data_IF_682045116509
#
_entry.id   IF_682045116509
#
_cell.length_a   1.000
_cell.length_b   1.000
_cell.length_c   1.000
_cell.angle_alpha   90.00
_cell.angle_beta   90.00
_cell.angle_gamma   90.00
#
_symmetry.space_group_name_H-M   'P 1'
#
loop_
_entity.id
_entity.type
_entity.pdbx_description
1 polymer ?
#
# COMPACT_ATOMS: atom_id res chain seq x y z
N UNK A 1 28.34 -22.36 -11.36
CA UNK A 1 26.52 -22.54 -11.89
C UNK A 1 27.05 -24.21 -11.46
N UNK A 2 25.82 -24.54 -10.53
CA UNK A 2 25.77 -25.94 -10.36
C UNK A 2 26.07 -25.93 -8.54
N UNK A 3 26.77 -25.06 -8.07
CA UNK A 3 26.07 -25.38 -6.48
C UNK A 3 24.98 -24.35 -5.99
N UNK A 4 24.31 -23.57 -6.57
CA UNK A 4 23.25 -23.06 -7.12
C UNK A 4 22.04 -23.38 -7.62
N UNK A 5 21.85 -24.89 -5.83
CA UNK A 5 20.19 -24.81 -5.70
C UNK A 5 19.99 -25.42 -4.53
N UNK A 6 20.24 -25.43 -3.66
CA UNK A 6 20.27 -26.45 -2.70
C UNK A 6 21.11 -25.62 -1.18
N UNK A 7 20.45 -24.25 -0.33
CA UNK A 7 20.71 -24.06 1.07
C UNK A 7 21.01 -22.73 0.96
N UNK A 8 19.50 -22.47 1.49
CA UNK A 8 19.10 -21.96 2.86
C UNK A 8 17.68 -21.96 2.96
N UNK A 9 17.06 -23.03 3.02
CA UNK A 9 15.82 -23.84 3.33
C UNK A 9 15.59 -24.41 4.58
N UNK A 10 15.30 -23.77 5.53
CA UNK A 10 14.73 -24.13 7.35
C UNK A 10 15.43 -23.62 8.33
N UNK A 11 15.08 -22.38 8.83
CA UNK A 11 14.49 -22.18 10.18
C UNK A 11 14.03 -21.14 10.25
N UNK A 12 12.81 -20.26 10.88
CA UNK A 12 11.71 -21.32 11.60
C UNK A 12 10.44 -20.67 11.12
N UNK A 13 9.93 -21.74 11.32
CA UNK A 13 7.97 -21.92 11.41
C UNK A 13 8.10 -21.23 13.29
N UNK A 14 6.76 -20.65 13.35
CA UNK A 14 6.60 -20.99 14.10
C UNK A 14 6.82 -19.85 15.35
N UNK A 15 5.71 -18.80 15.04
CA UNK A 15 5.44 -17.71 15.88
C UNK A 15 3.82 -17.67 16.09
N UNK A 16 2.98 -18.46 16.99
CA UNK A 16 1.56 -18.30 16.66
C UNK A 16 2.23 -17.14 18.01
N UNK A 17 1.10 -16.16 17.87
CA UNK A 17 1.38 -15.56 19.03
C UNK A 17 -0.35 -14.88 18.94
N UNK A 18 -1.42 -15.27 19.54
CA UNK A 18 -2.80 -14.56 19.89
C UNK A 18 -2.25 -13.62 20.46
N UNK A 19 -2.41 -12.27 19.73
CA UNK A 19 -2.48 -11.19 20.20
C UNK A 19 -3.89 -10.53 20.34
N UNK A 20 -4.46 -10.22 20.79
CA UNK A 20 -5.89 -10.11 20.72
C UNK A 20 -5.42 -8.26 20.77
N UNK A 21 -5.52 -7.45 19.42
CA UNK A 21 -5.20 -6.48 19.62
C UNK A 21 -6.52 -5.17 19.86
N UNK A 22 -6.45 -4.13 20.67
CA UNK A 22 -7.10 -3.21 21.11
C UNK A 22 -6.91 -1.87 20.97
N UNK A 23 -7.70 -0.92 20.26
CA UNK A 23 -8.09 0.34 19.74
C UNK A 23 -6.39 0.51 18.91
N UNK A 24 -6.65 2.08 17.66
CA UNK A 24 -7.64 2.27 17.31
C UNK A 24 -8.20 1.88 15.98
N UNK A 25 -9.34 2.18 15.75
CA UNK A 25 -10.36 1.12 14.25
C UNK A 25 -9.46 1.83 13.30
N UNK A 26 -8.75 0.38 12.83
CA UNK A 26 -7.75 -0.13 11.23
C UNK A 26 -8.77 -1.26 11.34
N UNK A 27 -8.91 -1.47 10.29
CA UNK A 27 -8.96 -3.15 9.76
C UNK A 27 -7.63 -4.09 10.04
N UNK A 28 -8.09 -5.46 10.44
CA UNK A 28 -7.27 -6.07 10.84
C UNK A 28 -7.02 -7.16 9.54
N UNK A 29 -5.87 -7.43 9.41
CA UNK A 29 -5.56 -8.44 8.20
C UNK A 29 -6.52 -9.54 8.25
N UNK A 30 -7.24 -9.30 7.07
CA UNK A 30 -8.66 -10.70 7.19
C UNK A 30 -7.74 -12.46 7.54
N UNK A 31 -8.32 -12.91 8.21
CA UNK A 31 -8.11 -14.41 8.39
C UNK A 31 -8.52 -15.19 7.35
N UNK A 32 -7.48 -16.15 7.05
CA UNK A 32 -7.27 -16.95 5.95
C UNK A 32 -7.48 -18.49 7.11
N UNK A 33 -8.56 -19.33 6.36
CA UNK A 33 -8.20 -20.53 6.50
C UNK A 33 -8.05 -21.64 5.43
N UNK A 34 -7.01 -22.33 5.09
CA UNK A 34 -6.41 -23.12 4.09
C UNK A 34 -6.64 -22.09 3.09
N UNK A 35 -6.55 -21.11 2.82
CA UNK A 35 -6.32 -20.02 1.97
C UNK A 35 -7.77 -19.45 1.22
N UNK A 36 -8.34 -19.75 2.53
CA UNK A 36 -9.87 -18.72 1.75
C UNK A 36 -10.10 -17.92 3.06
N UNK A 37 -10.66 -16.70 2.66
CA UNK A 37 -11.06 -15.64 3.30
C UNK A 37 -12.44 -15.83 4.41
N UNK A 38 -12.76 -15.20 5.13
CA UNK A 38 -13.98 -15.03 6.45
C UNK A 38 -14.37 -14.11 5.41
N UNK A 39 -16.13 -14.57 4.69
CA UNK A 39 -16.46 -13.56 4.74
C UNK A 39 -17.31 -12.74 5.48
N UNK A 40 -17.51 -12.88 7.01
CA UNK A 40 -17.91 -12.42 7.67
C UNK A 40 -16.83 -11.05 8.27
N UNK A 41 -15.53 -11.04 8.25
CA UNK A 41 -14.29 -10.71 8.09
C UNK A 41 -14.51 -9.45 6.94
N UNK A 42 -14.22 -9.51 6.38
CA UNK A 42 -14.83 -8.75 4.84
C UNK A 42 -16.14 -7.56 5.56
N UNK A 43 -17.46 -8.39 5.96
CA UNK A 43 -18.59 -7.47 5.96
C UNK A 43 -17.64 -6.87 6.92
N UNK A 44 -16.91 -7.01 8.22
CA UNK A 44 -16.89 -5.73 9.40
C UNK A 44 -15.56 -5.05 8.53
N UNK A 45 -14.98 -5.18 7.45
CA UNK A 45 -13.82 -4.92 7.01
C UNK A 45 -12.21 -5.81 7.70
N UNK A 46 -11.34 -5.84 6.18
CA UNK A 46 -10.40 -6.74 6.87
C UNK A 46 -9.52 -6.45 5.29
N UNK A 47 -7.84 -6.05 5.62
CA UNK A 47 -6.97 -5.75 4.76
C UNK A 47 -6.49 -7.50 4.32
N UNK A 48 -6.02 -7.24 2.96
CA UNK A 48 -5.58 -8.62 2.24
C UNK A 48 -4.30 -8.04 1.56
N UNK A 49 -3.78 -9.05 0.85
CA UNK A 49 -2.88 -9.31 -0.03
C UNK A 49 -3.22 -9.34 -1.33
N UNK A 50 -3.28 -8.25 -2.31
CA UNK A 50 -3.31 -8.34 -3.80
C UNK A 50 -2.41 -9.18 -4.50
N UNK A 51 -2.69 -9.68 -5.45
CA UNK A 51 -1.92 -10.48 -6.61
C UNK A 51 -0.74 -9.83 -6.98
N UNK A 52 -1.38 -8.40 -7.46
CA UNK A 52 -0.44 -7.45 -8.10
C UNK A 52 -1.06 -5.96 -7.62
N UNK A 53 0.21 -4.90 -7.26
CA UNK A 53 -0.04 -3.82 -6.00
C UNK A 53 0.88 -2.75 -7.61
N UNK A 54 0.00 -1.86 -8.21
CA UNK A 54 0.47 -0.66 -9.00
C UNK A 54 0.95 0.74 -8.67
N UNK A 55 2.01 1.43 -8.28
CA UNK A 55 1.56 2.27 -8.20
C UNK A 55 3.17 3.25 -8.58
N UNK A 56 2.52 4.61 -9.51
CA UNK A 56 3.62 5.44 -9.97
C UNK A 56 4.18 6.52 -8.92
N UNK A 57 5.64 6.38 -8.90
CA UNK A 57 6.51 6.87 -7.81
C UNK A 57 7.77 7.97 -8.66
N UNK A 58 7.42 9.12 -8.53
CA UNK A 58 8.33 9.77 -9.45
C UNK A 58 9.75 10.32 -8.22
N UNK A 59 9.80 9.92 -7.14
CA UNK A 59 10.95 10.78 -6.20
C UNK A 59 10.91 9.88 -5.05
N UNK A 60 12.12 9.10 -4.20
CA UNK A 60 12.45 8.71 -3.45
C UNK A 60 13.09 9.55 -2.53
N UNK A 61 13.40 9.31 -1.12
CA UNK A 61 14.30 9.85 -0.50
C UNK A 61 14.44 8.97 1.06
N UNK A 62 15.70 8.92 1.59
CA UNK A 62 16.47 8.45 3.15
C UNK A 62 16.75 9.95 3.52
N UNK A 63 15.98 9.79 4.87
CA UNK A 63 16.28 10.95 5.69
C UNK A 63 16.39 10.36 7.24
N UNK A 64 17.49 11.09 7.61
CA UNK A 64 17.93 10.93 9.35
C UNK A 64 17.35 11.20 10.50
N UNK A 65 16.52 12.08 10.12
CA UNK A 65 15.38 12.15 11.45
C UNK A 65 14.09 12.53 10.03
N UNK A 66 13.13 12.36 11.21
CA UNK A 66 11.48 12.93 10.80
C UNK A 66 11.44 14.24 9.73
N UNK A 67 11.20 14.29 8.45
CA UNK A 67 10.82 15.44 7.78
C UNK A 67 9.49 15.99 8.22
N UNK A 68 9.42 17.68 8.08
CA UNK A 68 8.49 18.52 8.74
C UNK A 68 7.35 18.13 7.58
N UNK A 69 6.14 17.51 8.02
CA UNK A 69 5.16 17.56 7.26
C UNK A 69 4.67 18.60 6.31
N UNK A 70 3.91 18.75 4.93
CA UNK A 70 3.61 20.30 4.39
C UNK A 70 2.62 20.49 5.28
N UNK A 71 2.32 21.92 4.73
CA UNK A 71 0.96 22.90 5.23
C UNK A 71 0.30 23.17 4.17
N UNK A 72 -1.11 23.75 4.21
CA UNK A 72 -1.36 24.38 2.82
C UNK A 72 -0.96 25.58 2.41
N UNK A 73 0.11 25.78 2.65
CA UNK A 73 1.06 26.96 2.54
C UNK A 73 2.66 26.28 2.17
N UNK A 74 2.78 25.84 2.45
CA UNK A 74 4.42 24.97 2.87
C UNK A 74 4.29 23.66 2.30
N UNK A 75 5.59 23.67 1.27
CA UNK A 75 6.00 21.96 1.38
C UNK A 75 6.10 21.49 2.10
N UNK A 76 7.15 19.96 2.05
CA UNK A 76 7.54 19.38 2.53
C UNK A 76 8.82 19.85 3.15
N UNK A 77 9.45 19.45 4.38
CA UNK A 77 11.18 20.35 4.58
C UNK A 77 11.32 18.87 4.61
N UNK A 78 12.66 18.76 3.60
CA UNK A 78 13.69 17.42 3.32
C UNK A 78 14.99 17.41 3.70
N UNK A 79 14.96 18.74 4.48
CA UNK A 79 16.55 19.29 4.80
C UNK A 79 17.25 18.45 5.28
N UNK A 80 17.14 17.37 5.89
CA UNK A 80 17.46 15.94 6.60
C UNK A 80 17.66 14.97 5.83
N UNK A 81 16.86 14.84 4.77
CA UNK A 81 16.90 13.78 3.43
C UNK A 81 17.88 13.91 2.44
N UNK A 82 17.86 12.89 1.75
CA UNK A 82 19.09 12.77 0.29
C UNK A 82 17.95 12.18 -0.65
N UNK A 83 17.94 12.51 -1.93
CA UNK A 83 17.35 12.20 -3.17
C UNK A 83 17.61 10.65 -3.52
N UNK A 84 17.02 9.58 -3.41
CA UNK A 84 17.40 8.19 -3.63
C UNK A 84 17.42 8.08 -5.08
N UNK A 85 16.00 8.31 -5.45
CA UNK A 85 15.91 8.12 -6.66
C UNK A 85 14.69 9.39 -7.99
N UNK A 86 14.90 9.44 -9.03
CA UNK A 86 14.35 10.41 -9.68
C UNK A 86 13.50 9.95 -10.83
N UNK A 87 12.56 10.29 -11.21
CA UNK A 87 11.64 9.90 -12.17
C UNK A 87 10.96 11.27 -12.85
N UNK A 88 11.43 12.14 -12.98
CA UNK A 88 9.87 13.38 -13.77
C UNK A 88 8.61 12.67 -14.38
N UNK A 89 9.07 11.54 -15.49
CA UNK A 89 7.83 11.49 -15.95
C UNK A 89 7.09 10.19 -15.31
N UNK A 90 7.52 9.63 -13.98
CA UNK A 90 6.78 8.90 -12.86
C UNK A 90 7.57 7.71 -13.57
N UNK A 91 7.66 6.54 -13.06
CA UNK A 91 7.92 5.08 -12.57
C UNK A 91 7.07 4.22 -12.16
N UNK A 92 6.35 3.53 -13.33
CA UNK A 92 5.00 2.26 -12.36
C UNK A 92 5.90 1.34 -11.76
N UNK A 93 5.73 1.31 -10.33
CA UNK A 93 6.40 -0.07 -9.54
C UNK A 93 5.18 -0.68 -9.62
N UNK A 94 5.51 -1.83 -10.18
CA UNK A 94 4.57 -3.10 -10.15
C UNK A 94 4.89 -4.33 -9.57
N UNK A 95 4.01 -4.70 -8.43
CA UNK A 95 4.73 -5.58 -7.40
C UNK A 95 3.61 -6.57 -6.88
N UNK A 96 4.09 -7.95 -7.23
CA UNK A 96 3.65 -9.19 -5.90
C UNK A 96 4.25 -9.21 -4.83
N UNK A 97 4.03 -9.38 -3.85
CA UNK A 97 4.19 -9.56 -2.53
C UNK A 97 5.75 -9.72 -2.54
N UNK A 98 6.54 -9.08 -1.76
CA UNK A 98 8.04 -9.53 -1.28
C UNK A 98 8.90 -9.74 -3.02
N UNK A 99 8.53 -8.73 -3.85
CA UNK A 99 9.00 -9.21 -5.03
C UNK A 99 9.98 -7.39 -4.85
N UNK A 100 11.16 -7.91 -5.69
CA UNK A 100 12.17 -6.92 -5.63
C UNK A 100 11.51 -5.71 -6.98
N UNK A 101 11.77 -4.63 -7.12
CA UNK A 101 11.32 -3.51 -7.69
C UNK A 101 12.51 -2.57 -8.46
N UNK A 102 12.85 -2.79 -9.76
CA UNK A 102 13.70 -2.17 -10.31
C UNK A 102 12.79 -1.27 -11.16
N UNK A 103 12.67 0.40 -10.55
CA UNK A 103 11.95 1.67 -11.01
C UNK A 103 12.88 2.38 -12.36
N UNK A 104 12.36 2.14 -13.58
CA UNK A 104 13.29 3.00 -14.88
C UNK A 104 12.98 3.94 -13.73
N UNK A 105 14.27 5.09 -13.73
CA UNK A 105 14.76 6.32 -13.32
C UNK A 105 15.91 6.56 -12.86
N UNK A 106 16.55 7.60 -12.47
CA UNK A 106 17.68 8.08 -11.67
C UNK A 106 18.01 7.27 -10.67
N UNK A 107 18.73 7.05 -10.16
CA UNK A 107 19.77 6.34 -8.78
C UNK A 107 20.37 7.26 -8.14
N UNK A 108 20.58 8.01 -7.30
CA UNK A 108 21.82 8.83 -6.10
C UNK A 108 21.96 7.91 -4.99
N UNK A 109 23.35 7.27 -5.05
CA UNK A 109 23.74 6.97 -3.65
C UNK A 109 23.89 8.38 -2.43
N UNK A 110 23.19 7.81 -1.62
CA UNK A 110 22.83 9.20 -0.47
C UNK A 110 24.15 8.91 0.45
N UNK A 111 24.89 10.08 0.89
CA UNK A 111 25.59 10.43 1.82
C UNK A 111 26.35 8.56 2.86
N UNK A 112 26.99 8.34 3.23
CA UNK A 112 27.22 7.53 4.57
C UNK A 112 26.31 8.41 5.94
N UNK A 113 26.06 7.14 6.07
CA UNK A 113 25.06 7.90 7.68
C UNK A 113 24.18 7.10 7.89
N UNK A 114 23.53 7.16 8.58
CA UNK A 114 22.14 6.47 9.05
C UNK A 114 20.71 6.81 9.02
N UNK A 115 19.78 6.22 8.45
CA UNK A 115 18.37 6.59 7.63
C UNK A 115 17.71 6.09 8.65
N UNK A 116 16.74 7.03 9.33
CA UNK A 116 15.92 6.47 10.13
C UNK A 116 14.27 6.47 9.69
N UNK A 117 14.36 6.91 8.28
CA UNK A 117 12.90 7.36 7.93
C UNK A 117 12.98 7.63 6.32
N UNK A 118 11.94 7.45 5.25
CA UNK A 118 12.08 7.12 4.24
C UNK A 118 10.75 8.20 3.42
N UNK A 119 11.42 9.17 2.28
CA UNK A 119 10.15 9.84 2.12
C UNK A 119 9.72 9.62 -0.21
N UNK A 120 8.66 9.39 0.20
CA UNK A 120 8.44 9.40 -1.42
C UNK A 120 6.75 9.97 -1.78
N UNK A 121 7.07 10.31 -3.34
CA UNK A 121 6.50 11.44 -4.57
C UNK A 121 5.52 10.29 -5.17
N UNK A 122 4.26 10.29 -4.85
CA UNK A 122 3.97 9.44 -6.05
C UNK A 122 2.60 10.02 -6.34
N UNK A 123 2.21 9.30 -7.60
CA UNK A 123 0.73 9.40 -8.03
C UNK A 123 -0.61 8.71 -7.03
N UNK A 124 -1.31 9.61 -6.90
CA UNK A 124 -2.90 9.14 -5.81
C UNK A 124 -3.64 8.19 -6.34
N UNK A 125 -3.18 7.49 -8.29
CA UNK A 125 -3.79 6.37 -8.34
C UNK A 125 -3.06 5.09 -7.96
N UNK A 126 -3.90 3.80 -7.89
CA UNK A 126 -2.96 2.59 -7.54
C UNK A 126 -3.64 1.35 -8.46
N UNK A 127 -3.12 0.74 -9.44
CA UNK A 127 -4.05 -0.56 -8.99
C UNK A 127 -3.92 -1.88 -9.19
N UNK A 128 -5.05 -2.34 -8.56
CA UNK A 128 -5.23 -3.10 -8.08
C UNK A 128 -5.62 -4.64 -8.85
N UNK A 129 -4.87 -5.67 -8.74
CA UNK A 129 -5.32 -7.15 -9.03
C UNK A 129 -5.35 -7.99 -8.22
N UNK A 130 -6.49 -8.90 -7.93
CA UNK A 130 -6.38 -9.66 -6.58
C UNK A 130 -7.95 -10.46 -7.34
N UNK A 131 -7.55 -12.08 -7.11
CA UNK A 131 -8.48 -12.78 -7.21
C UNK A 131 -8.44 -13.85 -5.74
N UNK A 132 -9.45 -14.51 -4.99
CA UNK A 132 -9.69 -14.44 -3.82
C UNK A 132 -10.86 -16.31 -3.70
N UNK A 133 -10.41 -16.58 -2.52
CA UNK A 133 -12.01 -17.54 -2.47
C UNK A 133 -12.72 -16.82 -1.08
N UNK A 134 -13.56 -17.07 -0.99
CA UNK A 134 -14.44 -16.96 0.51
C UNK A 134 -15.44 -18.05 0.68
N UNK A 135 -15.17 -18.01 2.35
CA UNK A 135 -15.69 -19.32 3.36
C UNK A 135 -17.39 -19.30 2.89
N UNK A 136 -17.90 -18.00 2.34
CA UNK A 136 -19.84 -17.73 1.96
C UNK A 136 -19.64 -16.83 1.06
N UNK A 137 -21.04 -16.67 0.13
CA UNK A 137 -20.88 -16.45 -1.24
C UNK A 137 -21.07 -14.69 -0.62
N UNK A 138 -20.47 -13.77 -1.81
CA UNK A 138 -21.01 -12.49 -1.93
C UNK A 138 -21.18 -12.06 -3.26
N UNK A 139 -21.65 -10.88 -3.63
CA UNK A 139 -21.94 -10.21 -4.40
C UNK A 139 -20.89 -9.26 -5.48
N UNK A 140 -20.49 -9.46 -6.60
CA UNK A 140 -19.81 -8.56 -6.92
C UNK A 140 -20.47 -6.95 -7.26
N UNK A 141 -19.51 -5.79 -7.35
CA UNK A 141 -20.31 -4.66 -7.54
C UNK A 141 -20.94 -4.39 -8.73
N UNK A 142 -19.42 -5.28 -9.66
CA UNK A 142 -19.63 -4.94 -10.98
C UNK A 142 -20.79 -5.89 -11.69
N UNK A 143 -20.52 -7.34 -11.12
CA UNK A 143 -21.17 -8.34 -11.37
C UNK A 143 -21.22 -9.70 -10.85
N UNK A 144 -22.33 -10.35 -10.67
CA UNK A 144 -22.18 -11.85 -10.34
C UNK A 144 -21.96 -12.04 -8.73
N UNK A 145 -22.55 -13.38 -8.21
CA UNK A 145 -22.45 -13.99 -6.86
C UNK A 145 -21.60 -15.44 -7.03
N UNK A 146 -21.09 -15.33 -5.56
CA UNK A 146 -20.31 -16.80 -5.27
C UNK A 146 -19.17 -16.95 -4.76
N UNK A 147 -18.84 -17.68 -4.43
CA UNK A 147 -17.54 -18.00 -3.53
C UNK A 147 -16.07 -17.42 -4.01
N UNK A 148 -15.92 -17.85 -5.23
CA UNK A 148 -14.65 -17.18 -5.87
C UNK A 148 -14.77 -15.53 -6.42
N UNK A 149 -14.31 -14.52 -5.82
CA UNK A 149 -14.31 -13.14 -5.99
C UNK A 149 -12.98 -12.39 -6.56
N UNK A 150 -12.93 -11.54 -7.47
CA UNK A 150 -11.64 -10.44 -7.60
C UNK A 150 -11.81 -9.11 -8.05
N UNK A 151 -10.71 -8.46 -8.42
CA UNK A 151 -11.20 -7.02 -9.45
C UNK A 151 -11.33 -7.37 -10.60
N UNK A 152 -12.36 -6.04 -11.09
CA UNK A 152 -12.54 -6.28 -12.50
C UNK A 152 -11.44 -5.13 -13.35
N UNK A 153 -11.33 -5.15 -14.41
CA UNK A 153 -10.88 -4.61 -15.21
C UNK A 153 -11.65 -2.88 -15.35
N UNK A 154 -10.54 -2.12 -14.92
CA UNK A 154 -11.67 -0.61 -14.98
C UNK A 154 -11.01 0.77 -13.96
N UNK A 155 -11.46 1.74 -13.81
CA UNK A 155 -11.07 2.44 -12.63
C UNK A 155 -12.36 3.47 -11.89
N UNK A 156 -11.98 4.00 -11.07
CA UNK A 156 -12.64 4.59 -10.26
C UNK A 156 -12.31 5.52 -9.21
N UNK A 157 -12.72 6.45 -8.52
CA UNK A 157 -11.93 7.23 -7.51
C UNK A 157 -12.65 6.66 -6.27
N UNK A 158 -11.77 6.59 -5.08
CA UNK A 158 -12.31 6.54 -3.59
C UNK A 158 -12.50 8.41 -3.64
N UNK A 159 -13.28 9.15 -3.02
CA UNK A 159 -13.99 10.06 -2.79
C UNK A 159 -14.84 10.40 -1.53
N UNK A 160 -14.51 11.61 -0.83
CA UNK A 160 -15.33 11.81 0.62
C UNK A 160 -16.87 12.40 -0.06
N UNK A 161 -16.47 13.04 -1.16
CA UNK A 161 -18.03 13.52 -1.89
C UNK A 161 -19.02 12.73 -2.89
N UNK A 162 -18.47 11.83 -3.56
CA UNK A 162 -19.25 10.90 -4.29
C UNK A 162 -19.25 9.71 -3.76
N UNK A 163 -18.18 9.23 -2.34
CA UNK A 163 -17.99 8.35 -2.01
C UNK A 163 -17.22 7.27 -2.96
N UNK A 164 -16.95 6.21 -2.19
CA UNK A 164 -15.98 4.74 -3.36
C UNK A 164 -16.93 4.42 -4.07
N UNK A 165 -15.87 4.18 -5.19
CA UNK A 165 -16.05 3.61 -6.94
C UNK A 165 -16.88 2.11 -6.25
N UNK A 166 -17.92 1.68 -7.50
CA UNK A 166 -18.59 1.05 -7.03
C UNK A 166 -18.85 0.08 -7.83
N UNK A 167 -17.87 -0.52 -9.01
CA UNK A 167 -17.77 -0.79 -10.14
C UNK A 167 -16.33 -1.90 -10.40
N UNK A 168 -15.99 -2.14 -9.30
CA UNK A 168 -14.24 -2.79 -8.85
C UNK A 168 -14.44 -4.41 -8.89
N UNK A 169 -16.00 -4.78 -8.48
CA UNK A 169 -15.19 -6.46 -7.99
C UNK A 169 -16.35 -7.30 -8.91
N UNK A 170 -15.88 -8.59 -8.99
CA UNK A 170 -16.74 -9.49 -10.09
C UNK A 170 -16.69 -11.24 -8.53
N UNK A 171 -18.07 -11.74 -8.58
CA UNK A 171 -17.94 -12.90 -7.90
C UNK A 171 -18.92 -14.29 -8.81
N UNK A 172 -17.93 -15.50 -8.52
CA UNK A 172 -18.64 -16.31 -9.13
C UNK A 172 -18.60 -17.74 -8.33
N UNK A 173 -19.04 -18.69 -8.70
CA UNK A 173 -19.66 -19.89 -8.33
C UNK A 173 -17.48 -20.64 -8.62
N UNK A 174 -17.35 -20.42 -9.95
CA UNK A 174 -15.92 -20.57 -10.14
C UNK A 174 -14.77 -19.88 -9.77
N UNK A 175 -13.58 -19.73 -10.05
CA UNK A 175 -12.33 -19.42 -10.37
C UNK A 175 -12.78 -18.43 -11.50
N UNK A 176 -12.43 -17.06 -10.74
CA UNK A 176 -12.32 -15.49 -11.77
C UNK A 176 -11.10 -15.12 -11.90
N UNK A 177 -10.99 -14.98 -13.42
CA UNK A 177 -9.89 -14.17 -13.97
C UNK A 177 -9.88 -12.62 -13.64
N UNK A 178 -8.91 -12.07 -12.47
CA UNK A 178 -8.75 -10.74 -12.19
C UNK A 178 -8.12 -9.93 -12.93
N UNK A 179 -9.28 -8.77 -13.01
CA UNK A 179 -8.43 -7.24 -13.96
C UNK A 179 -7.89 -6.44 -12.94
N UNK A 180 -6.82 -5.41 -13.92
CA UNK A 180 -6.73 -4.61 -12.96
C UNK A 180 -7.68 -3.14 -12.65
N UNK A 181 -8.29 -3.20 -11.82
CA UNK A 181 -8.71 -2.07 -11.46
C UNK A 181 -8.18 -0.29 -10.49
N UNK A 182 -7.83 0.39 -11.34
CA UNK A 182 -7.09 1.78 -11.39
C UNK A 182 -7.61 2.28 -10.10
N UNK A 183 -7.71 2.65 -8.86
CA UNK A 183 -8.76 3.68 -7.89
C UNK A 183 -7.49 4.87 -7.97
N UNK A 184 -8.05 5.73 -7.66
CA UNK A 184 -7.73 7.31 -7.62
C UNK A 184 -8.51 7.75 -6.37
N UNK A 185 -7.51 7.86 -5.79
CA UNK A 185 -7.67 8.11 -3.66
C UNK A 185 -7.80 9.94 -3.98
N UNK A 186 -8.65 10.50 -3.36
CA UNK A 186 -8.86 11.67 -2.75
C UNK A 186 -9.29 12.03 -1.43
N UNK A 187 -9.00 11.10 -0.65
CA UNK A 187 -9.62 10.74 0.66
C UNK A 187 -9.00 9.75 1.20
N UNK A 188 -9.00 9.46 3.02
CA UNK A 188 -8.20 8.32 3.41
C UNK A 188 -9.72 7.97 4.35
N UNK A 189 -10.65 8.54 4.36
CA UNK A 189 -11.84 8.23 5.82
C UNK A 189 -12.68 7.38 4.91
N UNK A 190 -13.67 6.73 5.67
CA UNK A 190 -14.85 5.93 5.04
C UNK A 190 -15.72 6.38 4.40
N UNK A 191 -16.63 5.89 4.05
CA UNK A 191 -18.30 6.73 3.30
C UNK A 191 -18.81 7.27 4.42
N UNK A 192 -18.83 8.53 4.75
CA UNK A 192 -19.30 9.07 5.33
C UNK A 192 -18.80 10.19 6.42
N UNK A 193 -17.62 9.79 6.50
CA UNK A 193 -16.79 10.35 7.47
C UNK A 193 -16.44 11.61 7.00
N UNK A 194 -15.69 12.68 7.86
CA UNK A 194 -14.99 13.56 7.81
C UNK A 194 -13.63 13.99 6.93
N UNK A 195 -14.10 14.72 5.94
CA UNK A 195 -12.69 14.65 4.70
C UNK A 195 -11.36 14.69 5.02
N UNK A 196 -10.48 13.68 5.26
CA UNK A 196 -9.35 13.74 5.73
C UNK A 196 -8.16 13.37 4.46
N UNK A 197 -6.92 13.94 4.50
CA UNK A 197 -5.83 14.11 3.79
C UNK A 197 -4.53 13.85 4.59
N UNK A 198 -4.58 13.48 5.55
CA UNK A 198 -3.43 12.27 6.26
C UNK A 198 -4.28 11.51 6.38
N UNK A 199 -3.40 9.85 6.64
CA UNK A 199 -3.45 8.99 6.93
C UNK A 199 -2.36 8.57 7.80
N UNK A 200 -2.35 8.12 8.92
CA UNK A 200 -1.06 7.29 9.80
C UNK A 200 -1.56 5.18 9.88
N UNK A 201 -0.49 4.61 9.26
CA UNK A 201 -0.84 3.11 9.60
C UNK A 201 0.59 2.86 10.22
N UNK A 202 0.24 2.39 11.22
CA UNK A 202 1.31 1.40 12.32
C UNK A 202 1.17 0.09 12.59
N UNK A 203 2.09 -0.59 13.21
CA UNK A 203 1.72 -1.86 13.47
C UNK A 203 2.15 -2.45 12.08
N UNK A 204 2.65 -2.24 10.74
CA UNK A 204 2.50 -2.99 8.87
C UNK A 204 3.16 -4.23 9.91
N UNK A 205 2.85 -5.17 9.63
CA UNK A 205 2.62 -6.51 9.37
C UNK A 205 3.41 -6.93 11.49
N UNK A 206 3.18 -6.44 11.72
CA UNK A 206 3.18 -6.21 13.42
C UNK A 206 4.98 -6.18 13.48
N UNK A 207 5.49 -4.69 12.86
CA UNK A 207 6.66 -4.84 13.16
C UNK A 207 6.60 -2.80 13.90
N UNK A 208 7.35 -2.24 14.38
CA UNK A 208 7.39 -1.09 14.64
C UNK A 208 7.39 -0.24 13.75
N UNK A 209 7.58 -0.37 12.22
CA UNK A 209 7.25 0.46 11.26
C UNK A 209 5.77 1.07 11.19
N UNK A 210 5.69 2.36 10.84
CA UNK A 210 4.96 3.90 10.75
C UNK A 210 4.59 3.88 9.06
N UNK A 211 3.78 4.50 8.89
CA UNK A 211 3.39 4.83 7.19
C UNK A 211 2.36 6.00 7.54
N UNK A 212 3.01 7.23 6.97
CA UNK A 212 1.91 8.53 6.90
C UNK A 212 1.80 9.01 5.46
N UNK A 213 0.44 8.41 4.57
CA UNK A 213 -0.21 9.25 3.97
C UNK A 213 -0.41 10.88 3.57
N UNK A 214 -0.22 11.40 2.88
CA UNK A 214 -0.07 12.80 2.59
C UNK A 214 -0.97 13.07 1.19
N UNK A 215 -1.73 13.77 0.84
CA UNK A 215 -2.50 14.14 0.18
C UNK A 215 -2.16 15.38 -0.43
N UNK A 216 -1.30 16.17 -1.39
CA UNK A 216 -0.89 17.23 -1.59
C UNK A 216 -1.65 18.09 -3.16
N UNK A 217 -1.48 19.24 -3.10
CA UNK A 217 -2.36 19.65 -4.46
C UNK A 217 -0.72 19.97 -5.24
N UNK A 218 -0.83 20.13 -6.40
CA UNK A 218 0.09 20.68 -7.37
C UNK A 218 0.76 21.39 -7.42
N UNK A 219 1.57 22.02 -5.94
CA UNK A 219 2.32 22.65 -5.52
C UNK A 219 3.29 21.75 -4.61
N UNK A 220 3.04 20.72 -4.37
CA UNK A 220 3.20 19.79 -2.85
C UNK A 220 2.46 20.37 -1.56
N UNK A 221 1.81 20.95 -1.75
CA UNK A 221 1.03 21.76 -0.51
C UNK A 221 -0.32 21.01 0.50
N UNK A 222 -0.28 20.77 1.22
CA UNK A 222 -1.04 20.21 1.67
C UNK A 222 -2.68 20.35 1.17
N UNK A 223 -3.39 19.46 0.72
CA UNK A 223 -4.57 20.15 0.39
C UNK A 223 -5.86 20.71 0.85
N UNK A 224 -5.99 21.77 0.39
CA UNK A 224 -6.76 22.67 1.60
C UNK A 224 -8.16 22.04 1.19
N UNK A 225 -9.10 21.27 0.02
CA UNK A 225 -10.37 20.54 -0.33
C UNK A 225 -10.22 19.48 -0.74
N UNK A 226 -10.73 18.56 -1.07
CA UNK A 226 -10.72 17.61 -2.30
C UNK A 226 -10.62 17.74 -3.48
N UNK A 227 -10.92 18.68 -3.87
CA UNK A 227 -10.81 19.23 -5.41
C UNK A 227 -9.22 19.61 -5.59
N UNK A 228 -8.31 19.86 -4.69
CA UNK A 228 -7.38 19.94 -5.15
C UNK A 228 -6.21 19.12 -5.15
N UNK A 229 -6.41 18.17 -4.94
CA UNK A 229 -5.67 16.55 -4.56
C UNK A 229 -4.97 16.43 -5.67
N UNK A 230 -3.94 16.20 -5.82
CA UNK A 230 -2.98 16.33 -7.23
C UNK A 230 -1.78 14.54 -6.83
N UNK A 231 -1.53 15.14 -5.83
CA UNK A 231 -0.32 13.77 -5.50
C UNK A 231 -0.82 12.93 -4.36
N UNK A 232 -0.16 11.80 -4.04
CA UNK A 232 0.29 11.35 -2.62
C UNK A 232 1.63 11.22 -2.62
N UNK A 233 2.15 11.99 -1.40
CA UNK A 233 3.59 11.66 -0.65
C UNK A 233 3.13 11.01 0.42
N UNK A 234 4.01 10.12 0.60
CA UNK A 234 4.56 8.97 1.57
C UNK A 234 5.38 8.84 2.63
N UNK A 235 5.19 9.13 3.55
CA UNK A 235 6.66 9.09 5.28
C UNK A 235 6.71 7.69 5.71
N UNK A 236 7.68 7.27 5.54
CA UNK A 236 7.46 6.14 6.47
C UNK A 236 8.82 6.11 7.80
N UNK A 237 8.58 5.71 8.91
CA UNK A 237 9.23 5.47 9.93
C UNK A 237 9.72 4.02 9.66
N UNK A 238 11.36 3.58 9.81
CA UNK A 238 11.73 2.62 9.55
C UNK A 238 11.37 1.62 10.58
N UNK A 239 11.12 0.41 10.97
CA UNK A 239 11.59 -0.59 12.25
C UNK A 239 12.82 -0.61 12.60
N UNK A 240 13.45 -0.66 11.39
CA UNK A 240 15.23 -0.98 11.15
C UNK A 240 15.75 0.71 10.67
N UNK A 241 16.77 0.97 11.31
CA UNK A 241 17.55 1.97 10.42
C UNK A 241 18.41 1.24 9.56
N UNK A 242 18.42 1.98 8.06
CA UNK A 242 19.27 2.14 6.76
C UNK A 242 20.86 2.99 7.32
N UNK A 243 21.85 1.88 7.14
CA UNK A 243 22.94 2.48 7.62
C UNK A 243 24.08 1.66 6.01
N UNK A 244 24.13 3.48 5.85
CA UNK A 244 25.14 3.34 4.50
C UNK A 244 26.55 3.73 4.94
N UNK A 245 27.52 3.12 4.14
CA UNK A 245 28.94 3.10 4.49
C UNK A 245 29.36 3.61 3.07
N UNK A 246 30.74 3.56 2.84
CA UNK A 246 31.46 3.31 1.87
C UNK A 246 31.50 1.65 0.95
N UNK A 247 31.47 0.72 1.76
CA UNK A 247 31.35 -0.21 1.42
C UNK A 247 29.97 -0.63 0.92
N UNK A 248 28.51 0.43 0.90
CA UNK A 248 27.40 -0.30 0.45
C UNK A 248 27.50 0.20 -1.01
N UNK A 249 27.69 -0.70 -2.10
CA UNK A 249 27.29 -0.43 -3.03
C UNK A 249 26.34 -0.61 -3.72
N UNK A 250 24.78 -1.20 -3.20
CA UNK A 250 23.68 -0.89 -3.85
C UNK A 250 22.41 -0.62 -2.43
N UNK A 251 21.18 -0.17 -2.78
CA UNK A 251 20.12 -0.45 -2.08
C UNK A 251 18.84 -1.31 -2.80
N UNK A 252 18.45 -2.40 -2.15
CA UNK A 252 17.54 -3.10 -2.80
C UNK A 252 16.10 -2.04 -2.46
N UNK A 253 15.20 -2.04 -3.48
CA UNK A 253 13.69 -1.57 -2.88
C UNK A 253 12.43 -2.87 -3.24
N UNK A 254 11.85 -3.16 -1.80
CA UNK A 254 11.25 -4.15 -2.09
C UNK A 254 9.52 -3.91 -1.35
N UNK A 255 8.23 -4.34 -1.44
CA UNK A 255 7.32 -3.87 -1.17
C UNK A 255 6.72 -4.67 -0.19
N UNK A 256 6.29 -4.31 1.17
CA UNK A 256 5.39 -4.99 1.54
C UNK A 256 3.97 -4.70 1.43
N UNK A 257 2.90 -5.86 1.22
CA UNK A 257 2.02 -5.70 0.60
C UNK A 257 1.11 -6.77 1.56
N UNK A 258 0.84 -6.87 2.37
CA UNK A 258 0.21 -7.32 3.86
C UNK A 258 -1.26 -7.18 3.51
N UNK A 259 -1.30 -5.87 3.69
CA UNK A 259 -2.22 -5.09 3.90
C UNK A 259 -2.36 -4.09 2.44
N UNK A 260 -2.09 -4.87 1.32
CA UNK A 260 -2.04 -3.35 0.33
C UNK A 260 -3.46 -3.28 -0.07
N UNK A 261 -4.33 -4.12 0.05
CA UNK A 261 -5.66 -3.63 -0.29
C UNK A 261 -6.99 -4.18 0.76
N UNK A 262 -7.84 -3.64 0.52
CA UNK A 262 -8.71 -3.16 1.82
C UNK A 262 -10.05 -3.69 0.91
N UNK A 263 -10.93 -4.59 1.90
CA UNK A 263 -11.99 -6.06 1.58
C UNK A 263 -12.77 -4.92 2.62
N UNK A 264 -14.03 -4.84 2.04
CA UNK A 264 -15.35 -3.95 2.41
C UNK A 264 -16.45 -4.45 2.04
N UNK A 265 -17.80 -4.30 3.08
CA UNK A 265 -19.10 -4.77 2.09
C UNK A 265 -18.96 -3.25 1.43
N UNK A 266 -19.69 -3.88 0.25
CA UNK A 266 -20.06 -2.63 -0.75
C UNK A 266 -21.48 -2.40 -0.13
N UNK A 267 -22.26 -2.57 0.73
CA UNK A 267 -23.44 -2.72 0.93
C UNK A 267 -24.32 -4.16 0.52
N UNK A 268 -25.15 -5.14 1.84
CA UNK A 268 -25.64 -5.80 1.98
C UNK A 268 -24.44 -6.86 1.59
N UNK A 269 -24.89 -7.90 0.88
CA UNK A 269 -23.85 -8.91 0.61
C UNK A 269 -22.76 -8.46 -0.76
N UNK A 270 -22.52 -6.97 -1.19
CA UNK A 270 -21.53 -6.81 -1.99
C UNK A 270 -19.97 -6.50 -1.34
N UNK A 271 -19.02 -7.32 -2.01
CA UNK A 271 -17.50 -6.84 -1.98
C UNK A 271 -17.47 -5.42 -2.97
N UNK A 272 -16.61 -4.88 -1.76
CA UNK A 272 -15.93 -3.64 -2.07
C UNK A 272 -14.50 -3.85 -1.76
N UNK A 273 -13.38 -3.78 -2.84
CA UNK A 273 -11.80 -3.86 -3.21
C UNK A 273 -11.36 -2.65 -2.98
N UNK A 274 -10.82 -2.11 -2.23
CA UNK A 274 -10.41 -0.54 -1.92
C UNK A 274 -8.45 -1.02 -1.78
N UNK A 275 -7.64 0.35 -2.06
CA UNK A 275 -6.43 0.52 -1.98
C UNK A 275 -6.10 -0.17 -0.10
N UNK A 276 -5.18 -0.28 0.22
CA UNK A 276 -4.81 -0.40 1.48
C UNK A 276 -3.46 0.33 1.62
N UNK A 277 -3.11 0.28 3.00
CA UNK A 277 -1.73 0.69 2.94
C UNK A 277 -0.08 -0.66 2.78
N UNK A 278 0.51 0.31 2.22
CA UNK A 278 1.59 -0.78 1.25
C UNK A 278 2.86 0.33 2.23
N UNK A 279 3.75 -0.80 2.36
CA UNK A 279 5.84 -0.32 2.79
C UNK A 279 6.33 -0.53 1.98
N UNK A 280 6.86 0.49 1.74
CA UNK A 280 8.51 0.30 1.02
C UNK A 280 9.28 -0.39 2.18
N UNK A 281 10.47 -1.03 2.16
CA UNK A 281 11.37 -1.78 2.11
C UNK A 281 12.45 -1.60 1.95
N UNK A 282 13.91 -0.98 2.22
CA UNK A 282 14.98 -1.04 1.74
C UNK A 282 15.78 -1.65 2.28
N UNK A 283 16.86 -2.56 1.60
CA UNK A 283 17.94 -3.44 2.24
C UNK A 283 19.29 -2.55 1.89
N UNK A 284 20.17 -2.44 2.28
CA UNK A 284 21.43 -1.47 2.03
C UNK A 284 22.77 -3.41 1.86
N UNK A 285 23.03 -2.87 0.42
CA UNK A 285 23.79 -4.43 0.48
C UNK A 285 25.22 -3.76 0.08
#
# INVERSE_FOLDING_TARGET
MKIFRNLLLILATIFIFELSFTNEAKAAACSTSSGVLSEAEIKSGCEYTPDLYEIVIYKMYLCTSSPTLPTVTTTVDLTNCSQVFNNASGATASVAQNAEVDLTGTYTRPPSGTYTHGYAIMNNSFGITASFQIDGSMDGLSSGSGVFCGTVAGSGSHTKGSGSHTNNSVCSSSAVTAGKFTETLTHFGGSGDSWTRIATATNINGTSAEIKGILVDTNGHLAANEGEVDKLEGMVTFADSIVITDATTSLTMSFNLGEGMSLNSGGGDAIHIGSGPFQAIFVAN
#
